data_IF_296036678711
#
_entry.id   IF_296036678711
#
_cell.length_a   1.000
_cell.length_b   1.000
_cell.length_c   1.000
_cell.angle_alpha   90.00
_cell.angle_beta   90.00
_cell.angle_gamma   90.00
#
_symmetry.space_group_name_H-M   'P 1'
#
loop_
_entity.id
_entity.type
_entity.pdbx_description
1 polymer ?
#
# COMPACT_ATOMS: atom_id res chain seq x y z
N UNK A 1 30.56 8.94 4.27
CA UNK A 1 29.47 9.73 4.93
C UNK A 1 28.40 10.02 3.53
N UNK A 2 27.56 9.56 2.88
CA UNK A 2 26.81 9.44 1.64
C UNK A 2 25.88 10.43 2.67
N UNK A 3 25.54 11.66 2.64
CA UNK A 3 24.36 12.30 2.81
C UNK A 3 22.72 11.43 1.94
N UNK A 4 22.60 11.17 3.64
CA UNK A 4 20.62 10.78 3.17
C UNK A 4 20.16 11.72 2.35
N UNK A 5 20.18 11.72 1.07
CA UNK A 5 18.86 12.71 0.28
C UNK A 5 17.67 11.45 1.39
N UNK A 6 16.71 12.58 2.21
CA UNK A 6 15.98 11.77 2.51
C UNK A 6 15.01 11.57 1.18
N UNK A 7 15.01 10.74 0.62
CA UNK A 7 13.79 10.51 -0.32
C UNK A 7 12.20 10.56 0.41
N UNK A 8 11.56 11.26 -0.03
CA UNK A 8 10.19 11.65 0.24
C UNK A 8 9.42 10.16 -0.02
N UNK A 9 8.73 9.61 1.32
CA UNK A 9 8.25 8.01 0.89
C UNK A 9 6.69 9.49 0.45
N UNK A 10 6.54 7.69 -0.88
CA UNK A 10 4.81 7.99 -1.28
C UNK A 10 4.09 7.64 -0.48
N UNK A 11 3.14 6.92 0.14
CA UNK A 11 2.35 5.80 0.19
C UNK A 11 1.17 5.88 -0.42
N UNK A 12 1.15 4.69 -1.56
CA UNK A 12 0.00 3.91 -2.08
C UNK A 12 -1.00 3.28 -1.48
N UNK A 13 -2.26 3.61 -2.16
CA UNK A 13 -3.06 2.45 -1.85
C UNK A 13 -4.27 2.17 -3.11
N UNK A 14 -4.68 0.91 -3.20
CA UNK A 14 -5.50 0.62 -4.71
C UNK A 14 -6.41 -0.12 -4.68
N UNK A 15 -7.34 0.14 -5.33
CA UNK A 15 -8.64 -1.17 -5.16
C UNK A 15 -8.85 -1.81 -6.38
N UNK A 16 -9.59 -2.51 -6.66
CA UNK A 16 -9.56 -3.14 -7.66
C UNK A 16 -11.49 -3.61 -7.82
N UNK A 17 -11.56 -3.24 -9.11
CA UNK A 17 -12.90 -4.41 -9.55
C UNK A 17 -12.93 -6.06 -10.28
N UNK A 18 -13.61 -6.77 -9.88
CA UNK A 18 -13.86 -8.27 -10.04
C UNK A 18 -14.72 -7.87 -10.95
N UNK A 19 -14.50 -8.68 -12.59
CA UNK A 19 -15.32 -9.27 -13.26
C UNK A 19 -15.43 -10.25 -13.29
N UNK A 20 -16.74 -11.40 -13.38
CA UNK A 20 -16.65 -12.38 -13.72
C UNK A 20 -17.57 -12.31 -14.96
N UNK A 21 -16.26 -13.00 -16.13
CA UNK A 21 -16.43 -13.39 -17.60
C UNK A 21 -16.70 -14.88 -17.91
N UNK A 22 -17.52 -15.24 -17.87
CA UNK A 22 -17.72 -16.80 -18.91
C UNK A 22 -17.50 -17.53 -17.24
N UNK A 23 -16.36 -18.36 -17.48
CA UNK A 23 -15.17 -19.50 -16.37
C UNK A 23 -13.68 -18.63 -16.05
N UNK A 24 -13.78 -16.99 -16.23
CA UNK A 24 -12.43 -16.61 -15.90
C UNK A 24 -12.84 -15.42 -15.27
N UNK A 25 -12.35 -15.08 -13.99
CA UNK A 25 -12.59 -13.92 -13.53
C UNK A 25 -11.48 -12.53 -13.96
N UNK A 26 -11.67 -11.66 -14.30
CA UNK A 26 -10.34 -10.51 -14.39
C UNK A 26 -10.89 -9.31 -13.66
N UNK A 27 -9.66 -9.11 -12.88
CA UNK A 27 -9.09 -7.84 -12.05
C UNK A 27 -8.97 -6.77 -12.59
N UNK A 28 -9.33 -5.85 -12.35
CA UNK A 28 -8.67 -4.42 -13.05
C UNK A 28 -8.80 -3.89 -11.60
N UNK A 29 -8.17 -2.74 -11.47
CA UNK A 29 -7.63 -1.76 -10.88
C UNK A 29 -8.78 -0.27 -11.17
N UNK A 30 -9.80 -0.41 -10.01
CA UNK A 30 -10.59 0.79 -10.03
C UNK A 30 -10.13 1.91 -9.63
N UNK A 31 -9.32 2.02 -8.46
CA UNK A 31 -8.86 3.02 -7.79
C UNK A 31 -7.77 3.11 -7.30
N UNK A 32 -6.91 4.45 -7.63
CA UNK A 32 -5.69 4.51 -7.09
C UNK A 32 -5.25 5.95 -6.41
N UNK A 33 -5.10 5.60 -4.88
CA UNK A 33 -4.83 6.97 -4.15
C UNK A 33 -3.41 6.63 -3.93
N UNK A 34 -2.80 8.03 -3.17
CA UNK A 34 -0.99 8.25 -2.93
C UNK A 34 -1.62 9.12 -1.93
N UNK A 35 -0.83 9.17 -0.89
CA UNK A 35 -0.62 10.33 0.72
C UNK A 35 0.94 10.73 0.56
N UNK A 36 1.51 11.86 1.15
CA UNK A 36 2.98 12.00 1.55
C UNK A 36 3.23 11.91 2.93
N UNK A 37 4.05 11.83 3.49
CA UNK A 37 4.36 11.88 4.99
C UNK A 37 3.53 12.34 5.91
N UNK A 38 3.10 13.38 5.54
CA UNK A 38 2.09 14.11 6.39
C UNK A 38 0.32 13.59 5.85
N UNK A 39 0.23 12.56 5.01
CA UNK A 39 -0.99 11.89 5.26
C UNK A 39 -1.50 12.41 4.17
N UNK A 40 -1.43 13.93 3.17
CA UNK A 40 -1.77 14.73 2.90
C UNK A 40 -2.08 13.72 1.33
N UNK A 41 -3.33 13.99 0.70
CA UNK A 41 -3.36 13.28 -0.38
C UNK A 41 -3.15 13.82 -1.48
N UNK A 42 -2.43 13.46 -2.72
CA UNK A 42 -2.05 14.11 -3.78
C UNK A 42 -2.52 13.27 -5.16
N UNK A 43 -2.77 12.26 -5.02
CA UNK A 43 -3.15 11.37 -5.99
C UNK A 43 -4.29 10.66 -5.49
N UNK A 44 -5.85 10.90 -5.95
CA UNK A 44 -6.89 9.75 -6.19
C UNK A 44 -7.32 10.57 -7.26
N UNK A 45 -7.53 9.57 -7.79
CA UNK A 45 -8.08 8.80 -9.38
C UNK A 45 -8.34 7.35 -9.39
N UNK A 46 -10.00 8.01 -9.85
CA UNK A 46 -10.91 6.82 -10.22
C UNK A 46 -10.60 6.18 -11.66
N UNK A 47 -10.24 5.06 -11.60
CA UNK A 47 -9.92 4.79 -13.20
C UNK A 47 -11.24 4.19 -14.14
N UNK A 48 -11.18 5.13 -15.31
CA UNK A 48 -12.69 5.25 -15.96
C UNK A 48 -12.13 3.72 -17.27
N UNK A 49 -13.00 3.24 -18.10
CA UNK A 49 -13.03 2.40 -19.02
C UNK A 49 -12.76 3.42 -20.22
N UNK A 50 -11.96 2.58 -21.07
CA UNK A 50 -11.60 3.50 -22.51
C UNK A 50 -13.05 3.76 -23.18
N UNK A 51 -13.25 5.19 -23.42
CA UNK A 51 -14.72 4.98 -24.16
C UNK A 51 -15.92 5.62 -22.94
N UNK A 52 -16.00 5.53 -21.91
CA UNK A 52 -16.88 5.95 -20.83
C UNK A 52 -16.32 7.09 -20.72
N UNK A 53 -17.79 8.07 -20.98
CA UNK A 53 -18.22 9.11 -19.59
C UNK A 53 -18.25 9.35 -18.21
N UNK A 54 -17.69 9.48 -17.91
CA UNK A 54 -18.06 9.70 -16.57
C UNK A 54 -18.11 10.87 -15.85
N UNK A 55 -18.67 11.12 -14.85
CA UNK A 55 -19.08 12.37 -14.40
C UNK A 55 -18.45 12.61 -12.83
N UNK A 56 -17.60 11.51 -12.65
CA UNK A 56 -16.76 11.71 -11.18
C UNK A 56 -15.55 12.52 -11.60
N UNK A 57 -14.94 13.52 -10.84
CA UNK A 57 -14.72 14.51 -10.89
C UNK A 57 -13.10 14.69 -11.19
N UNK A 58 -12.93 13.10 -10.46
CA UNK A 58 -11.26 12.64 -10.62
C UNK A 58 -10.92 11.47 -11.68
N UNK A 59 -12.01 11.32 -12.54
CA UNK A 59 -11.67 9.72 -13.23
C UNK A 59 -10.29 10.08 -14.28
N UNK A 60 -9.52 8.79 -14.07
CA UNK A 60 -8.40 9.00 -14.85
C UNK A 60 -8.25 7.59 -15.91
N UNK A 61 -7.80 7.79 -16.61
CA UNK A 61 -7.23 6.40 -17.87
C UNK A 61 -6.45 5.94 -16.78
N UNK A 62 -6.25 4.38 -16.96
CA UNK A 62 -5.29 3.57 -16.39
C UNK A 62 -3.53 3.93 -17.25
N UNK A 63 -3.39 4.43 -18.07
CA UNK A 63 -2.41 5.19 -18.49
C UNK A 63 -2.00 6.54 -17.92
N UNK A 64 -2.92 7.25 -17.68
CA UNK A 64 -2.40 8.43 -17.04
C UNK A 64 -2.27 8.11 -15.19
N UNK A 65 -2.67 7.27 -14.93
CA UNK A 65 -2.21 6.78 -13.63
C UNK A 65 -0.74 6.23 -13.81
N UNK A 66 -0.67 5.23 -14.56
CA UNK A 66 0.65 4.79 -14.77
C UNK A 66 1.62 5.73 -15.04
N UNK A 67 1.38 6.67 -15.61
CA UNK A 67 2.39 7.67 -15.94
C UNK A 67 3.45 8.62 -14.34
N UNK A 68 1.91 8.82 -13.35
CA UNK A 68 2.14 9.71 -12.90
C UNK A 68 3.13 8.50 -11.80
N UNK A 69 2.64 7.48 -11.82
CA UNK A 69 3.71 6.52 -10.91
C UNK A 69 4.77 6.45 -11.15
N UNK A 70 5.42 6.39 -12.37
CA UNK A 70 6.70 6.69 -13.12
C UNK A 70 7.37 7.40 -13.10
N UNK A 71 6.51 8.50 -12.74
CA UNK A 71 6.86 10.22 -12.70
C UNK A 71 7.91 9.73 -11.14
N UNK A 72 6.72 9.54 -10.32
CA UNK A 72 7.33 8.97 -8.69
C UNK A 72 8.52 8.30 -8.67
N UNK A 73 8.42 7.01 -9.49
CA UNK A 73 9.34 6.42 -9.79
C UNK A 73 10.93 6.79 -10.07
N UNK A 74 10.80 7.46 -11.41
CA UNK A 74 11.87 8.52 -11.87
C UNK A 74 12.42 9.33 -10.58
N UNK A 75 11.64 10.05 -9.98
CA UNK A 75 12.48 10.59 -9.34
C UNK A 75 12.80 10.12 -8.05
N UNK A 76 13.24 9.13 -8.10
CA UNK A 76 13.54 8.15 -7.24
C UNK A 76 13.03 8.25 -5.51
N UNK A 77 11.55 8.45 -5.66
CA UNK A 77 10.75 8.46 -4.39
C UNK A 77 10.71 6.56 -3.62
N UNK A 78 10.48 6.87 -2.29
CA UNK A 78 10.23 5.35 -1.86
C UNK A 78 8.48 4.92 -1.84
N UNK A 79 8.29 4.04 -2.44
CA UNK A 79 7.16 3.38 -2.27
C UNK A 79 6.68 2.92 -1.73
N UNK A 80 5.92 3.60 -0.18
CA UNK A 80 5.25 2.19 0.54
C UNK A 80 4.26 1.52 0.18
N UNK A 81 3.42 0.40 0.27
CA UNK A 81 2.06 0.24 -0.31
C UNK A 81 1.64 -0.97 0.82
N UNK A 82 0.42 -2.02 0.26
CA UNK A 82 0.19 -2.65 0.99
C UNK A 82 -0.24 -3.89 0.05
N UNK A 83 0.14 -4.77 -0.39
CA UNK A 83 0.44 -5.61 -1.65
C UNK A 83 0.52 -5.11 -2.81
N UNK A 84 1.45 -3.72 -2.67
CA UNK A 84 1.92 -3.06 -4.13
C UNK A 84 2.17 -3.64 -5.06
N UNK A 85 2.91 -4.98 -5.23
CA UNK A 85 3.36 -5.23 -6.67
C UNK A 85 2.16 -5.84 -7.61
N UNK A 86 1.20 -6.40 -6.65
CA UNK A 86 0.05 -6.65 -7.49
C UNK A 86 -0.58 -5.48 -8.48
N UNK A 87 -0.29 -4.02 -7.99
CA UNK A 87 -0.82 -3.18 -8.85
C UNK A 87 0.35 -2.97 -9.94
N UNK A 88 1.46 -3.01 -9.59
CA UNK A 88 2.62 -2.70 -10.46
C UNK A 88 2.75 -3.55 -11.95
N UNK A 89 2.05 -5.48 -11.31
CA UNK A 89 1.53 -6.15 -11.91
C UNK A 89 0.78 -5.58 -13.06
N UNK A 90 -0.62 -5.01 -12.72
CA UNK A 90 -1.21 -5.12 -13.19
C UNK A 90 -1.15 -3.72 -14.27
N UNK A 91 -0.25 -2.94 -13.62
CA UNK A 91 0.11 -1.43 -14.71
C UNK A 91 0.71 -1.68 -15.54
N UNK A 92 1.45 -2.93 -16.04
CA UNK A 92 3.04 -3.35 -16.19
C UNK A 92 3.91 -2.64 -16.33
N UNK A 93 3.97 -1.88 -15.08
CA UNK A 93 5.50 -1.40 -14.52
C UNK A 93 6.63 -2.04 -14.04
N UNK A 94 7.89 -1.58 -14.30
CA UNK A 94 8.82 -2.25 -13.46
C UNK A 94 9.18 -1.21 -12.30
N UNK A 95 9.54 -1.59 -11.11
CA UNK A 95 9.94 -0.53 -10.26
C UNK A 95 10.87 -1.40 -9.07
N UNK A 96 12.17 -0.83 -9.20
CA UNK A 96 13.57 -1.16 -8.58
C UNK A 96 12.97 -1.73 -7.18
N UNK A 97 13.52 -2.39 -6.84
CA UNK A 97 13.22 -3.31 -5.08
C UNK A 97 13.63 -2.35 -4.24
N UNK A 98 14.75 -1.67 -4.46
CA UNK A 98 14.98 -0.46 -3.38
C UNK A 98 14.16 0.32 -2.76
N UNK A 99 13.28 0.82 -4.24
CA UNK A 99 12.43 1.59 -3.76
C UNK A 99 11.06 1.55 -3.54
N UNK A 100 10.87 0.18 -3.25
CA UNK A 100 9.51 -0.47 -2.64
C UNK A 100 9.72 -1.31 -1.24
N UNK A 101 8.40 -0.94 -0.40
CA UNK A 101 8.12 -1.08 1.14
C UNK A 101 6.92 -1.49 0.78
N UNK A 102 6.99 -3.08 0.51
CA UNK A 102 5.59 -3.41 0.88
C UNK A 102 5.46 -3.97 2.29
N UNK A 103 3.83 -3.66 2.72
CA UNK A 103 3.78 -3.79 3.87
C UNK A 103 3.79 -5.16 4.71
N UNK A 104 2.87 -6.19 3.35
CA UNK A 104 2.71 -7.28 3.61
C UNK A 104 3.92 -8.26 3.81
N UNK A 105 5.13 -7.90 3.11
CA UNK A 105 6.33 -8.44 2.95
C UNK A 105 7.73 -7.61 4.17
N UNK A 106 7.18 -6.42 4.62
CA UNK A 106 7.74 -6.10 5.83
C UNK A 106 7.43 -7.36 7.08
N UNK A 107 6.01 -7.01 7.21
CA UNK A 107 5.49 -7.91 8.30
C UNK A 107 6.09 -9.07 8.31
N UNK A 108 5.58 -9.99 7.21
CA UNK A 108 6.24 -11.48 7.10
C UNK A 108 7.51 -11.23 7.37
N UNK A 109 8.61 -10.41 7.25
CA UNK A 109 9.55 -11.17 7.83
C UNK A 109 9.66 -10.76 9.46
N UNK A 110 9.14 -10.03 10.42
CA UNK A 110 9.04 -10.09 11.49
C UNK A 110 8.07 -11.16 11.70
N UNK A 111 6.98 -11.88 11.40
CA UNK A 111 5.96 -12.87 11.54
C UNK A 111 6.17 -13.77 11.28
N UNK A 112 6.59 -14.08 10.36
CA UNK A 112 7.01 -15.11 9.34
C UNK A 112 5.60 -15.52 8.68
N UNK A 113 4.94 -14.97 8.78
CA UNK A 113 3.82 -15.08 8.14
C UNK A 113 2.77 -13.81 7.52
N UNK A 114 2.21 -14.16 6.32
CA UNK A 114 1.74 -13.05 5.75
C UNK A 114 0.50 -12.63 6.76
N UNK A 115 0.18 -11.39 7.08
CA UNK A 115 -0.95 -10.69 7.86
C UNK A 115 -1.85 -9.58 6.64
N UNK A 116 -3.16 -9.60 6.84
CA UNK A 116 -4.17 -8.89 6.29
C UNK A 116 -3.53 -7.51 6.79
N UNK A 117 -4.11 -6.37 6.08
CA UNK A 117 -4.37 -5.42 6.59
C UNK A 117 -5.73 -5.05 7.64
N UNK A 118 -6.23 -5.37 7.90
CA UNK A 118 -7.18 -5.66 8.75
C UNK A 118 -7.18 -6.36 10.08
N UNK A 119 -6.16 -7.56 10.02
CA UNK A 119 -4.90 -8.02 11.10
C UNK A 119 -4.44 -7.25 11.64
N UNK A 120 -3.49 -6.47 10.91
CA UNK A 120 -2.64 -5.48 11.78
C UNK A 120 -2.83 -4.11 12.15
N UNK A 121 -4.21 -3.88 11.58
CA UNK A 121 -5.05 -2.61 11.89
C UNK A 121 -5.80 -2.53 13.35
N UNK A 122 -6.54 -4.39 12.89
CA UNK A 122 -6.75 -4.14 14.47
C UNK A 122 -6.08 -4.49 15.90
N UNK A 123 -4.86 -5.14 15.25
CA UNK A 123 -3.92 -5.45 16.57
C UNK A 123 -3.31 -4.31 17.10
N UNK A 124 -2.57 -3.42 15.95
CA UNK A 124 -2.35 -2.45 16.78
C UNK A 124 -2.59 -1.25 16.80
N UNK A 125 -4.04 -0.85 16.33
CA UNK A 125 -4.31 0.14 16.34
C UNK A 125 -5.98 0.27 17.29
N UNK A 126 -6.49 -0.95 17.74
CA UNK A 126 -7.51 -1.23 17.48
C UNK A 126 -9.13 -0.96 16.78
N UNK A 127 -8.47 -0.91 15.82
CA UNK A 127 -8.97 -0.24 14.23
C UNK A 127 -9.48 -1.54 13.50
N UNK A 128 -10.58 -2.11 13.48
CA UNK A 128 -11.32 -2.81 12.52
C UNK A 128 -11.29 -2.46 11.53
N UNK A 129 -11.30 -3.07 10.06
CA UNK A 129 -11.28 -2.45 8.77
C UNK A 129 -12.03 -3.54 8.17
N UNK A 130 -12.90 -3.08 6.42
CA UNK A 130 -13.72 -3.89 5.91
C UNK A 130 -12.33 -3.24 4.48
N UNK A 131 -11.46 -3.81 4.11
CA UNK A 131 -10.72 -3.18 2.92
C UNK A 131 -11.44 -2.90 1.70
N UNK A 132 -12.71 -3.41 1.51
CA UNK A 132 -13.36 -3.47 -0.05
C UNK A 132 -14.12 -1.83 0.29
N UNK A 133 -14.80 -1.76 1.72
CA UNK A 133 -14.96 -0.74 1.76
C UNK A 133 -14.86 0.79 1.99
N UNK A 134 -13.60 0.45 2.94
CA UNK A 134 -12.66 1.91 3.69
C UNK A 134 -12.43 2.47 2.57
N UNK A 135 -12.29 3.46 2.09
CA UNK A 135 -11.67 4.46 1.60
C UNK A 135 -9.75 4.01 1.05
N UNK A 136 -9.79 4.45 -0.23
CA UNK A 136 -8.13 3.94 -0.63
C UNK A 136 -7.07 5.55 0.02
N UNK A 137 -7.66 6.64 -0.07
CA UNK A 137 -6.91 7.29 1.00
C UNK A 137 -6.73 7.11 3.03
N UNK A 138 -7.87 6.61 3.68
CA UNK A 138 -7.61 6.16 4.64
C UNK A 138 -6.76 5.02 4.45
N UNK A 139 -7.51 3.86 3.57
CA UNK A 139 -6.19 2.98 3.62
C UNK A 139 -4.42 2.93 3.46
N UNK A 140 -4.10 3.90 2.61
CA UNK A 140 -3.11 4.79 2.62
C UNK A 140 -2.50 5.58 3.68
N UNK A 141 -3.10 6.36 3.92
CA UNK A 141 -2.75 6.78 5.76
C UNK A 141 -2.67 5.78 6.65
N UNK A 142 -3.36 4.23 7.10
CA UNK A 142 -3.13 3.25 7.80
C UNK A 142 -1.84 2.85 7.20
N UNK A 143 -1.59 2.61 5.96
CA UNK A 143 -0.10 1.67 5.71
C UNK A 143 0.44 2.44 6.08
N UNK A 144 0.90 3.93 5.85
CA UNK A 144 1.97 5.02 6.40
C UNK A 144 1.88 4.39 7.75
N UNK A 145 0.90 4.79 8.58
CA UNK A 145 0.75 4.20 10.11
C UNK A 145 1.40 2.45 10.70
N UNK A 146 1.07 2.06 9.51
CA UNK A 146 1.74 0.45 10.07
C UNK A 146 3.13 0.48 8.99
N UNK A 147 4.12 1.83 8.18
CA UNK A 147 4.76 1.64 7.99
C UNK A 147 6.01 2.37 9.38
N UNK A 148 5.37 3.15 9.79
CA UNK A 148 5.62 4.12 10.97
C UNK A 148 6.12 3.05 12.39
N UNK A 149 4.64 1.92 12.55
CA UNK A 149 5.27 1.02 13.40
C UNK A 149 6.06 0.05 13.41
N UNK A 150 6.15 -0.60 12.23
CA UNK A 150 7.15 -1.51 11.61
C UNK A 150 8.67 -0.98 12.29
N UNK A 151 8.63 0.38 11.94
CA UNK A 151 9.94 1.20 11.97
C UNK A 151 10.33 0.95 13.76
N UNK A 152 9.23 1.59 14.40
CA UNK A 152 9.34 1.19 16.00
C UNK A 152 9.64 0.05 16.67
N UNK A 153 9.17 -1.01 15.58
CA UNK A 153 9.66 -2.46 16.04
C UNK A 153 10.84 -2.98 15.83
N UNK A 154 11.40 -2.46 14.53
CA UNK A 154 12.37 -3.10 13.79
C UNK A 154 13.60 -2.45 14.99
N UNK A 155 13.18 -1.01 15.24
CA UNK A 155 14.26 -0.91 16.37
C UNK A 155 14.57 -1.39 17.71
N UNK A 156 13.13 -1.52 18.10
CA UNK A 156 13.16 -2.59 19.51
C UNK A 156 13.92 -3.69 19.16
N UNK A 157 13.70 -4.29 18.09
CA UNK A 157 14.23 -5.55 18.07
C UNK A 157 15.67 -5.63 17.96
N UNK A 158 16.30 -4.67 17.13
CA UNK A 158 17.88 -4.11 16.85
C UNK A 158 18.19 -4.14 18.19
N UNK A 159 17.51 -3.34 19.41
CA UNK A 159 17.70 -3.23 20.46
C UNK A 159 17.78 -4.19 21.72
N UNK A 160 17.48 -5.54 21.14
CA UNK A 160 17.49 -6.85 22.24
C UNK A 160 15.81 -6.71 23.04
N UNK A 161 15.29 -5.61 22.57
CA UNK A 161 13.94 -6.04 23.50
C UNK A 161 13.15 -6.71 22.63
N UNK A 162 12.64 -7.52 23.59
CA UNK A 162 11.94 -9.02 23.71
C UNK A 162 11.11 -8.78 22.70
N UNK A 163 10.46 -8.61 21.52
CA UNK A 163 9.30 -8.41 20.86
C UNK A 163 8.45 -9.78 20.60
N UNK A 164 9.21 -11.00 20.40
CA UNK A 164 8.51 -12.50 21.09
C UNK A 164 7.06 -12.65 21.63
N UNK A 165 7.18 -11.19 22.69
CA UNK A 165 5.71 -11.21 23.57
C UNK A 165 4.72 -10.69 22.76
N UNK A 166 5.51 -9.77 21.74
CA UNK A 166 4.01 -8.65 20.81
C UNK A 166 3.71 -10.06 19.92
N UNK A 167 4.93 -10.87 19.23
CA UNK A 167 4.11 -12.28 18.51
C UNK A 167 3.41 -12.70 18.66
N UNK A 168 3.65 -13.30 20.05
CA UNK A 168 2.48 -14.38 20.66
C UNK A 168 1.36 -13.46 20.23
N UNK A 169 0.75 -12.30 21.24
CA UNK A 169 -0.56 -12.09 20.73
C UNK A 169 -1.36 -12.12 19.36
N UNK A 170 -0.58 -12.14 18.37
CA UNK A 170 -0.85 -12.22 16.78
C UNK A 170 -1.15 -13.62 16.48
N UNK A 171 -0.36 -14.68 17.36
CA UNK A 171 -0.77 -16.13 17.04
C UNK A 171 -2.30 -16.64 17.50
N UNK A 172 -2.88 -15.24 18.27
CA UNK A 172 -4.07 -16.16 19.14
C UNK A 172 -5.50 -15.65 18.27
N UNK A 173 -5.03 -14.75 17.75
CA UNK A 173 -6.60 -13.65 16.75
C UNK A 173 -6.61 -14.36 15.47
N UNK A 174 -5.97 -15.24 15.28
CA UNK A 174 -6.54 -16.16 13.69
C UNK A 174 -7.60 -16.96 13.60
#
# INVERSE_FOLDING_TARGET
>A
MQSARYCIPVVLNFQYNFKITGLTGEKSVSEVSAVDEDGSCFISSVIKEPGAKSDVDNAQTLKRVALKLLYLIQEKMTIIGYEIENLFEMLNIHVPEEQVKDIVSLYRSLFKRSLSLNALAQHFFDEPIEEEETDPIDLARLSLRLHAKFNELKEADEADINITALTQSLEIVS
#
